data_IF_871006953796
#
_entry.id   IF_871006953796
#
_cell.length_a   1.000
_cell.length_b   1.000
_cell.length_c   1.000
_cell.angle_alpha   90.00
_cell.angle_beta   90.00
_cell.angle_gamma   90.00
#
_symmetry.space_group_name_H-M   'P 1'
#
loop_
_entity.id
_entity.type
_entity.pdbx_description
1 polymer ?
#
# COMPACT_ATOMS: atom_id res chain seq x y z
N UNK A 1 7.45 5.14 -2.58
CA UNK A 1 7.56 5.28 -4.80
C UNK A 1 8.00 6.65 -5.38
N UNK A 2 8.48 7.67 -4.79
CA UNK A 2 9.56 8.75 -5.40
C UNK A 2 10.72 8.36 -5.71
N UNK A 3 11.25 7.78 -4.68
CA UNK A 3 12.84 7.42 -4.87
C UNK A 3 13.09 6.34 -6.19
N UNK A 4 12.06 5.45 -6.21
CA UNK A 4 12.12 4.97 -7.23
C UNK A 4 12.00 5.28 -8.72
N UNK A 5 11.13 6.26 -8.99
CA UNK A 5 10.65 6.95 -9.76
C UNK A 5 12.11 8.13 -10.16
N UNK A 6 12.94 8.34 -8.91
CA UNK A 6 13.76 8.99 -9.32
C UNK A 6 14.88 8.69 -9.78
N UNK A 7 15.14 6.94 -8.91
CA UNK A 7 16.41 6.05 -9.40
C UNK A 7 15.79 5.34 -11.03
N UNK A 8 14.57 5.39 -11.28
CA UNK A 8 14.70 4.99 -13.19
C UNK A 8 14.86 6.40 -13.71
N UNK A 9 14.75 7.46 -13.51
CA UNK A 9 15.05 8.72 -14.24
C UNK A 9 16.38 9.14 -14.22
N UNK A 10 17.62 8.65 -13.07
CA UNK A 10 19.03 8.37 -12.94
C UNK A 10 19.54 7.32 -13.78
N UNK A 11 18.77 6.84 -14.67
CA UNK A 11 19.63 5.65 -15.62
C UNK A 11 18.47 4.48 -15.68
N UNK A 12 18.08 3.98 -14.48
CA UNK A 12 17.48 2.89 -14.50
C UNK A 12 18.11 1.03 -14.07
N UNK A 13 17.13 0.55 -14.64
CA UNK A 13 18.81 -0.84 -15.51
C UNK A 13 18.22 -0.71 -16.74
N UNK A 14 19.34 -0.74 -17.30
CA UNK A 14 20.20 -1.18 -18.42
C UNK A 14 18.93 -1.85 -19.69
N UNK A 15 18.45 -3.29 -19.01
CA UNK A 15 17.83 -3.73 -19.63
C UNK A 15 16.46 -3.86 -19.88
N UNK A 16 15.97 -2.49 -19.15
CA UNK A 16 14.62 -1.83 -19.22
C UNK A 16 13.81 -2.32 -18.07
N UNK A 17 12.72 -1.64 -17.96
CA UNK A 17 11.58 -1.53 -16.57
C UNK A 17 10.66 -2.90 -16.95
N UNK A 18 10.28 -3.77 -16.29
CA UNK A 18 9.33 -4.48 -16.61
C UNK A 18 8.37 -5.06 -15.14
N UNK A 19 9.34 -4.92 -13.99
CA UNK A 19 8.31 -5.02 -12.54
C UNK A 19 8.83 -4.54 -11.59
N UNK A 20 7.99 -4.16 -10.96
CA UNK A 20 8.29 -3.20 -9.44
C UNK A 20 7.41 -3.64 -8.64
N UNK A 21 7.96 -3.95 -7.31
CA UNK A 21 7.43 -4.04 -6.18
C UNK A 21 7.54 -3.02 -4.79
N UNK A 22 6.93 -3.11 -3.99
CA UNK A 22 6.35 -2.35 -2.57
C UNK A 22 6.19 -3.35 -1.44
N UNK A 23 7.34 -3.37 -0.69
CA UNK A 23 7.08 -4.18 0.76
C UNK A 23 7.53 -3.32 1.61
N UNK A 24 6.28 -3.47 2.70
CA UNK A 24 6.55 -2.76 3.66
C UNK A 24 6.19 -3.26 5.12
N UNK A 25 6.61 -3.50 6.56
CA UNK A 25 6.51 -4.18 7.40
C UNK A 25 6.38 -2.93 8.61
N UNK A 26 5.39 -3.13 9.41
CA UNK A 26 5.13 -2.31 10.91
C UNK A 26 5.68 -3.08 12.05
N UNK A 27 4.31 -3.04 12.92
CA UNK A 27 4.74 -3.76 14.22
C UNK A 27 4.15 -4.88 14.03
N UNK A 28 4.01 -6.02 12.68
CA UNK A 28 3.22 -6.95 12.98
C UNK A 28 4.53 -7.62 12.42
N UNK A 29 4.48 -9.28 12.61
CA UNK A 29 4.94 -10.00 12.10
C UNK A 29 4.59 -10.37 10.18
N UNK A 30 3.21 -9.88 9.84
CA UNK A 30 3.19 -9.92 8.54
C UNK A 30 3.03 -8.45 7.94
N UNK A 31 3.40 -8.43 6.39
CA UNK A 31 3.70 -7.13 5.61
C UNK A 31 2.10 -6.19 5.82
N UNK A 32 2.22 -4.70 6.14
CA UNK A 32 1.48 -4.22 6.43
C UNK A 32 0.84 -3.63 4.58
N UNK A 33 1.96 -3.67 3.82
CA UNK A 33 1.68 -3.83 2.67
C UNK A 33 2.77 -4.34 1.67
N UNK A 34 2.07 -5.29 0.75
CA UNK A 34 2.93 -6.20 -0.20
C UNK A 34 1.67 -5.79 -1.62
N UNK A 35 2.65 -4.99 -2.21
CA UNK A 35 2.50 -4.24 -3.38
C UNK A 35 3.31 -5.22 -4.59
N UNK A 36 2.71 -5.59 -5.83
CA UNK A 36 3.71 -6.49 -6.83
C UNK A 36 3.22 -6.10 -8.32
N UNK A 37 4.07 -5.74 -9.33
CA UNK A 37 3.74 -5.72 -10.63
C UNK A 37 5.12 -6.38 -11.02
N UNK A 38 4.71 -7.52 -11.64
CA UNK A 38 5.36 -8.86 -11.75
C UNK A 38 5.89 -8.55 -13.18
N UNK A 39 5.22 -7.99 -14.06
CA UNK A 39 5.20 -7.65 -15.95
C UNK A 39 4.16 -6.65 -16.27
N UNK A 40 4.60 -5.29 -16.63
CA UNK A 40 4.18 -4.30 -17.16
C UNK A 40 4.92 -3.11 -17.81
N UNK A 41 4.60 -2.82 -19.14
CA UNK A 41 5.57 -1.89 -19.79
C UNK A 41 5.93 -0.67 -18.70
N UNK A 42 4.76 -0.29 -17.90
CA UNK A 42 5.57 0.92 -17.13
C UNK A 42 5.12 0.75 -15.68
N UNK A 43 6.17 -0.46 -15.34
CA UNK A 43 6.13 -0.86 -14.04
C UNK A 43 5.84 -0.03 -12.57
N UNK A 44 6.58 0.98 -12.48
CA UNK A 44 6.48 2.27 -11.33
C UNK A 44 4.67 2.64 -11.13
N UNK A 45 4.23 3.58 -12.49
CA UNK A 45 2.89 3.88 -12.68
C UNK A 45 1.97 3.33 -12.65
N UNK A 46 2.17 1.72 -12.71
CA UNK A 46 0.89 0.75 -12.09
C UNK A 46 1.40 0.58 -11.09
N UNK A 47 2.66 0.32 -9.84
CA UNK A 47 2.55 0.45 -9.00
C UNK A 47 2.02 1.89 -7.93
N UNK A 48 2.33 2.77 -8.52
CA UNK A 48 1.40 4.12 -8.18
C UNK A 48 -0.46 3.36 -8.03
N UNK A 49 -0.91 3.42 -9.21
CA UNK A 49 -2.24 3.00 -8.99
C UNK A 49 -2.47 2.49 -8.42
N UNK A 50 -1.74 0.91 -8.09
CA UNK A 50 -1.86 0.16 -7.20
C UNK A 50 -1.85 0.22 -5.60
N UNK A 51 -0.49 1.17 -5.20
CA UNK A 51 -0.41 2.24 -3.93
C UNK A 51 -1.65 3.09 -3.64
N UNK A 52 -2.55 3.55 -4.29
CA UNK A 52 -3.19 4.76 -4.75
C UNK A 52 -4.82 4.10 -4.22
N UNK A 53 -5.15 3.01 -4.77
CA UNK A 53 -6.03 1.94 -4.60
C UNK A 53 -5.99 1.03 -3.59
N UNK A 54 -5.18 0.57 -3.14
CA UNK A 54 -5.10 -0.14 -1.85
C UNK A 54 -5.35 1.00 -0.74
N UNK A 55 -5.16 2.20 -0.44
CA UNK A 55 -5.67 3.53 0.50
C UNK A 55 -6.61 3.77 0.34
N UNK A 56 -7.50 3.46 -0.34
CA UNK A 56 -9.15 3.78 -0.57
C UNK A 56 -9.49 2.80 0.29
N UNK A 57 -9.07 1.46 0.26
CA UNK A 57 -9.78 0.39 1.17
C UNK A 57 -9.44 -0.75 1.75
N UNK A 58 -8.08 -1.14 1.45
CA UNK A 58 -6.97 -2.29 1.60
C UNK A 58 -6.89 -1.97 3.26
N UNK A 59 -5.96 -0.74 2.95
CA UNK A 59 -5.48 -0.31 3.83
C UNK A 59 -5.66 -0.45 5.35
N UNK A 60 -7.17 0.77 5.13
CA UNK A 60 -7.81 0.88 6.53
C UNK A 60 -8.51 -0.31 6.91
N UNK A 61 -9.12 -1.50 5.81
CA UNK A 61 -9.41 -2.31 6.54
C UNK A 61 -8.36 -3.01 6.67
N UNK A 62 -6.85 -3.78 6.52
CA UNK A 62 -6.63 -4.57 6.94
C UNK A 62 -6.08 -3.76 8.38
N UNK A 63 -5.90 -2.69 9.29
CA UNK A 63 -5.80 -2.12 10.12
C UNK A 63 -7.17 -2.57 11.30
N UNK A 64 -8.19 -3.33 10.87
CA UNK A 64 -9.24 -3.59 11.26
C UNK A 64 -8.79 -4.98 11.57
N UNK A 65 -8.43 -5.80 11.12
CA UNK A 65 -7.71 -7.52 11.35
C UNK A 65 -7.10 -7.49 12.21
N UNK A 66 -7.00 -8.96 13.09
CA UNK A 66 -5.99 -9.53 13.64
C UNK A 66 -5.11 -8.43 14.02
N UNK A 67 -4.33 -8.37 15.12
CA UNK A 67 -3.46 -7.58 15.27
C UNK A 67 -2.43 -8.05 16.87
N UNK A 68 -0.75 -8.42 17.00
CA UNK A 68 -0.84 -8.08 18.71
C UNK A 68 -1.71 -7.56 19.78
N UNK A 69 -1.82 -6.13 19.19
CA UNK A 69 -2.98 -5.81 20.11
C UNK A 69 -4.35 -5.82 20.45
N UNK A 70 -4.70 -6.31 19.35
CA UNK A 70 -6.13 -6.59 19.32
C UNK A 70 -6.38 -8.71 18.18
N UNK A 71 -6.06 -9.40 19.03
CA UNK A 71 -6.11 -10.64 18.36
C UNK A 71 -6.69 -11.05 17.83
N UNK A 72 -8.79 -10.57 17.75
CA UNK A 72 -9.75 -10.61 17.10
C UNK A 72 -9.59 -9.92 16.08
N UNK A 73 -9.06 -8.72 15.62
CA UNK A 73 -9.53 -7.80 15.06
C UNK A 73 -10.98 -6.76 15.73
N UNK A 74 -11.58 -6.54 14.57
CA UNK A 74 -12.90 -5.66 14.78
C UNK A 74 -14.12 -7.00 14.01
N UNK A 75 -15.30 -7.07 14.82
CA UNK A 75 -15.87 -7.88 14.28
C UNK A 75 -17.19 -7.49 14.05
N UNK A 76 -17.66 -6.26 14.25
CA UNK A 76 -18.71 -5.50 13.92
C UNK A 76 -18.07 -4.97 12.56
N UNK A 77 -19.23 -4.99 11.25
CA UNK A 77 -19.27 -4.76 10.27
C UNK A 77 -19.20 -3.07 10.32
N UNK A 78 -19.93 -2.70 11.10
CA UNK A 78 -20.37 -1.38 10.83
C UNK A 78 -19.20 -0.10 11.30
N UNK A 79 -18.54 -0.82 12.68
CA UNK A 79 -17.28 -0.30 13.30
C UNK A 79 -15.87 -0.20 12.05
N UNK A 80 -15.96 -1.19 11.35
CA UNK A 80 -15.32 -1.48 10.22
C UNK A 80 -15.35 -0.55 9.46
N UNK A 81 -16.71 -0.23 8.37
CA UNK A 81 -16.94 0.85 7.79
C UNK A 81 -17.05 2.23 8.10
N UNK A 82 -16.92 2.47 9.37
CA UNK A 82 -17.00 3.59 10.53
C UNK A 82 -15.03 4.22 10.20
N UNK A 83 -14.54 3.10 10.25
CA UNK A 83 -12.95 2.96 10.35
C UNK A 83 -12.52 3.77 8.85
N UNK A 84 -13.16 2.72 7.99
CA UNK A 84 -12.43 3.14 6.73
C UNK A 84 -13.00 4.69 5.72
N UNK A 85 -14.16 4.93 6.34
CA UNK A 85 -14.75 6.32 6.07
C UNK A 85 -13.78 7.43 7.09
N UNK A 86 -13.54 7.20 8.48
CA UNK A 86 -12.55 8.19 9.16
C UNK A 86 -11.01 8.60 7.83
N UNK A 87 -10.44 6.81 7.86
CA UNK A 87 -8.94 6.92 7.14
C UNK A 87 -9.12 8.26 5.98
N UNK A 88 -10.45 7.29 5.24
CA UNK A 88 -10.70 8.61 3.85
C UNK A 88 -10.74 10.07 4.13
N UNK A 89 -11.42 10.58 5.35
CA UNK A 89 -11.92 11.56 5.80
C UNK A 89 -10.16 12.36 6.39
N UNK A 90 -9.25 11.69 7.46
CA UNK A 90 -8.33 12.40 7.67
C UNK A 90 -6.95 12.17 6.09
N UNK A 91 -7.42 12.18 5.16
CA UNK A 91 -6.89 12.67 4.09
C UNK A 91 -5.89 11.25 4.15
N UNK A 92 -5.49 9.83 3.66
CA UNK A 92 -4.41 8.91 3.30
C UNK A 92 -3.23 9.45 3.31
N UNK A 93 -3.29 10.56 2.46
CA UNK A 93 -2.00 11.22 2.35
C UNK A 93 -1.40 12.16 3.36
N UNK A 94 -0.28 12.02 4.15
CA UNK A 94 0.23 12.66 4.63
C UNK A 94 1.95 12.09 4.02
N UNK A 95 2.54 12.56 2.85
CA UNK A 95 3.43 12.45 1.77
C UNK A 95 3.65 13.75 0.64
N UNK A 96 3.69 14.64 0.76
CA UNK A 96 3.82 15.22 -0.63
C UNK A 96 5.49 15.39 -0.80
#
# INVERSE_FOLDING_TARGET
IAALEAGEAAGGDKRGKQSAALLIHSTEDYAEIDLRVDDHAEPLAELRRLYDKAHERFIPFMRCGPSKARPWGVLDRQAIEEEIARFNKSGGRTLT
#
